data_IF_597552555891
#
_entry.id   IF_597552555891
#
_cell.length_a   1.000
_cell.length_b   1.000
_cell.length_c   1.000
_cell.angle_alpha   90.00
_cell.angle_beta   90.00
_cell.angle_gamma   90.00
#
_symmetry.space_group_name_H-M   'P 1'
#
loop_
_entity.id
_entity.type
_entity.pdbx_description
1 polymer ?
#
# COMPACT_ATOMS: atom_id res chain seq x y z
N UNK A 1 20.24 -16.79 8.47
CA UNK A 1 19.96 -16.68 9.85
C UNK A 1 18.23 -17.57 9.65
N UNK A 2 18.88 -18.37 10.37
CA UNK A 2 17.32 -19.60 10.24
C UNK A 2 16.08 -18.68 11.00
N UNK A 3 15.19 -18.69 10.52
CA UNK A 3 13.75 -18.38 11.10
C UNK A 3 13.51 -19.57 11.88
N UNK A 4 13.11 -19.65 13.27
CA UNK A 4 12.55 -20.58 13.98
C UNK A 4 10.83 -20.22 14.64
N UNK A 5 10.18 -20.23 14.27
CA UNK A 5 8.30 -20.71 14.61
C UNK A 5 8.33 -20.26 16.47
N UNK A 6 9.30 -20.63 17.07
CA UNK A 6 9.36 -20.45 18.61
C UNK A 6 9.84 -18.86 18.62
N UNK A 7 10.20 -18.16 18.20
CA UNK A 7 10.78 -16.84 18.17
C UNK A 7 9.12 -15.92 18.05
N UNK A 8 8.17 -16.44 18.00
CA UNK A 8 6.74 -15.99 17.55
C UNK A 8 6.35 -15.68 19.27
N UNK A 9 6.73 -16.87 20.22
CA UNK A 9 5.71 -17.15 21.39
C UNK A 9 7.30 -16.57 22.25
N UNK A 10 8.35 -16.63 21.97
CA UNK A 10 9.54 -16.02 22.98
C UNK A 10 10.35 -15.37 22.21
N UNK A 11 9.35 -13.66 21.64
CA UNK A 11 10.60 -13.14 21.13
C UNK A 11 11.69 -12.94 21.89
N UNK A 12 12.89 -12.77 21.01
CA UNK A 12 14.31 -11.88 21.61
C UNK A 12 14.09 -10.60 22.70
N UNK A 13 14.74 -10.24 23.62
CA UNK A 13 15.17 -9.41 24.22
C UNK A 13 15.22 -7.86 23.43
N UNK A 14 14.24 -7.24 23.32
CA UNK A 14 14.48 -5.90 22.73
C UNK A 14 15.71 -5.15 22.77
N UNK A 15 16.82 -4.87 21.65
CA UNK A 15 17.89 -4.63 21.19
C UNK A 15 17.65 -3.42 20.59
N UNK A 16 18.53 -2.65 20.33
CA UNK A 16 19.14 -1.53 19.51
C UNK A 16 19.62 -1.85 18.40
N UNK A 17 19.01 -1.93 17.03
CA UNK A 17 19.12 -1.90 15.62
C UNK A 17 20.26 -0.90 15.51
N UNK A 18 21.92 -1.76 14.99
CA UNK A 18 22.33 -0.99 14.80
C UNK A 18 22.04 0.07 13.41
N UNK A 19 22.54 1.44 13.23
CA UNK A 19 22.62 1.66 12.31
C UNK A 19 22.67 1.43 11.07
N UNK A 20 23.42 0.47 10.42
CA UNK A 20 23.48 -0.50 9.46
C UNK A 20 22.48 -1.13 8.94
N UNK A 21 21.32 -1.75 10.27
CA UNK A 21 20.50 -2.55 10.36
C UNK A 21 18.99 -1.41 9.89
N UNK A 22 18.96 -0.32 10.19
CA UNK A 22 17.50 0.66 9.85
C UNK A 22 17.99 1.18 9.18
N UNK A 23 19.05 1.37 8.68
CA UNK A 23 19.17 2.30 7.65
C UNK A 23 19.07 1.55 6.17
N UNK A 24 18.95 0.53 5.81
CA UNK A 24 17.82 0.26 4.45
C UNK A 24 16.33 0.09 4.48
N UNK A 25 16.36 1.19 4.19
CA UNK A 25 14.56 0.96 4.23
C UNK A 25 14.53 1.04 2.62
N UNK A 26 15.09 0.25 1.85
CA UNK A 26 15.13 0.17 0.67
C UNK A 26 13.81 -1.03 0.11
N UNK A 27 13.96 -2.03 1.26
CA UNK A 27 12.77 -3.05 1.34
C UNK A 27 11.11 -2.42 1.43
N UNK A 28 11.06 -1.51 2.18
CA UNK A 28 10.02 -0.61 2.83
C UNK A 28 9.75 0.32 1.57
N UNK A 29 10.57 0.68 1.01
CA UNK A 29 10.33 1.93 -0.43
C UNK A 29 9.64 1.15 -1.22
N UNK A 30 10.43 -0.08 -1.67
CA UNK A 30 10.09 -0.68 -2.75
C UNK A 30 8.52 -1.36 -2.28
N UNK A 31 8.21 -1.83 -1.10
CA UNK A 31 6.61 -2.27 -0.73
C UNK A 31 5.85 -0.92 -0.80
N UNK A 32 5.85 -0.41 0.19
CA UNK A 32 5.48 1.24 -0.93
C UNK A 32 5.14 1.64 -1.84
N UNK A 33 6.30 1.71 -2.75
CA UNK A 33 5.63 2.25 -4.02
C UNK A 33 5.05 0.91 -4.55
N UNK A 34 5.28 -0.42 -4.91
CA UNK A 34 4.03 -1.38 -5.22
C UNK A 34 2.58 -1.85 -4.76
N UNK A 35 2.63 -1.37 -3.24
CA UNK A 35 0.95 -1.05 -2.97
C UNK A 35 0.63 -0.13 -3.61
N UNK A 36 1.46 1.44 -3.67
CA UNK A 36 0.55 2.43 -4.04
C UNK A 36 -0.07 2.28 -5.45
N UNK A 37 1.06 1.98 -6.01
CA UNK A 37 0.65 2.17 -7.64
C UNK A 37 0.21 0.70 -7.65
N UNK A 38 -0.30 -0.54 -7.50
CA UNK A 38 -0.94 -1.52 -7.67
C UNK A 38 -2.17 -1.14 -7.33
N UNK A 39 -2.28 -1.18 -5.65
CA UNK A 39 -3.66 -1.03 -4.97
C UNK A 39 -4.25 0.50 -5.33
N UNK A 40 -3.55 1.88 -5.71
CA UNK A 40 -3.78 2.97 -5.94
C UNK A 40 -4.50 2.81 -7.91
N UNK A 41 -4.08 2.06 -8.48
CA UNK A 41 -4.18 1.70 -9.73
C UNK A 41 -5.47 0.84 -9.73
N UNK A 42 -5.74 0.05 -9.01
CA UNK A 42 -7.02 -0.84 -8.65
C UNK A 42 -8.22 0.32 -8.01
N UNK A 43 -8.10 0.74 -7.55
CA UNK A 43 -9.47 2.02 -6.87
C UNK A 43 -9.51 3.18 -7.74
N UNK A 44 -8.30 3.25 -8.60
CA UNK A 44 -8.12 4.49 -9.71
C UNK A 44 -9.27 4.21 -10.64
N UNK A 45 -8.96 2.57 -11.57
CA UNK A 45 -9.78 2.09 -12.57
C UNK A 45 -11.22 1.71 -12.26
N UNK A 46 -11.77 2.20 -11.06
CA UNK A 46 -13.19 1.98 -10.73
C UNK A 46 -13.58 0.42 -10.56
N UNK A 47 -12.75 -0.83 -10.78
CA UNK A 47 -12.95 -2.04 -11.17
C UNK A 47 -13.46 -2.60 -9.36
N UNK A 48 -13.74 -1.95 -8.33
CA UNK A 48 -14.25 -2.43 -7.09
C UNK A 48 -15.55 -2.19 -6.99
N UNK A 49 -15.91 -1.09 -7.95
CA UNK A 49 -17.24 -0.87 -8.05
C UNK A 49 -17.76 -1.58 -9.40
N UNK A 50 -17.49 -2.01 -10.16
CA UNK A 50 -17.74 -2.87 -11.15
C UNK A 50 -19.08 -3.45 -10.64
N UNK A 51 -20.61 -3.38 -11.40
CA UNK A 51 -21.59 -4.38 -11.22
C UNK A 51 -21.09 -5.92 -12.01
N UNK A 52 -20.88 -7.24 -11.49
CA UNK A 52 -20.45 -8.56 -12.16
C UNK A 52 -20.59 -9.35 -11.81
N UNK A 53 -20.28 -10.84 -12.19
CA UNK A 53 -21.14 -12.04 -12.21
C UNK A 53 -20.90 -11.96 -10.44
N UNK A 54 -20.49 -11.63 -9.76
CA UNK A 54 -19.99 -11.95 -8.66
C UNK A 54 -21.32 -11.64 -7.83
N UNK A 55 -21.64 -10.27 -8.21
CA UNK A 55 -23.08 -9.74 -7.08
C UNK A 55 -24.22 -10.24 -7.59
N UNK A 56 -24.30 -10.34 -9.09
CA UNK A 56 -25.59 -11.63 -9.33
C UNK A 56 -25.40 -12.88 -8.32
N UNK A 57 -24.46 -13.36 -8.39
CA UNK A 57 -24.28 -14.63 -7.50
C UNK A 57 -24.75 -14.65 -6.38
N UNK A 58 -24.64 -13.23 -5.56
CA UNK A 58 -25.21 -13.42 -4.08
C UNK A 58 -26.36 -12.61 -4.71
N UNK A 59 -27.12 -12.71 -5.42
CA UNK A 59 -28.59 -11.96 -5.27
C UNK A 59 -28.63 -10.70 -5.27
N UNK A 60 -27.57 -9.92 -5.39
CA UNK A 60 -27.71 -8.76 -5.49
C UNK A 60 -27.97 -7.77 -7.12
N UNK A 61 -29.65 -6.91 -6.90
CA UNK A 61 -29.86 -6.44 -8.05
C UNK A 61 -29.32 -5.34 -8.35
N UNK A 62 -29.22 -4.47 -9.80
CA UNK A 62 -28.18 -3.48 -9.99
C UNK A 62 -28.84 -2.18 -9.34
N UNK A 63 -30.26 -2.37 -8.95
CA UNK A 63 -30.55 -0.74 -7.98
C UNK A 63 -30.13 -0.98 -6.91
N UNK A 64 -29.75 -2.24 -5.89
CA UNK A 64 -29.43 -2.52 -4.80
C UNK A 64 -27.75 -1.85 -4.82
N UNK A 65 -27.15 -2.67 -5.79
CA UNK A 65 -25.74 -2.14 -6.18
C UNK A 65 -25.24 -0.98 -6.40
N UNK A 66 -26.45 -0.31 -7.07
CA UNK A 66 -26.36 1.17 -7.41
C UNK A 66 -26.33 2.07 -5.53
N UNK A 67 -27.51 1.79 -5.15
CA UNK A 67 -27.30 2.30 -3.78
C UNK A 67 -26.66 2.13 -2.78
N UNK A 68 -25.60 0.56 -2.23
CA UNK A 68 -24.44 0.12 -1.78
C UNK A 68 -23.07 0.99 -2.39
N UNK A 69 -22.93 1.77 -3.58
CA UNK A 69 -21.97 2.85 -4.41
C UNK A 69 -22.62 3.71 -4.84
N UNK A 70 -23.09 4.73 -4.13
CA UNK A 70 -23.25 6.13 -4.40
C UNK A 70 -22.06 6.73 -5.18
N UNK A 71 -22.47 7.52 -5.69
CA UNK A 71 -21.40 8.30 -7.06
C UNK A 71 -20.26 9.03 -6.23
N UNK A 72 -20.76 9.87 -5.21
CA UNK A 72 -19.79 10.29 -4.45
C UNK A 72 -18.14 9.50 -3.62
N UNK A 73 -18.86 8.42 -3.43
CA UNK A 73 -17.80 7.27 -3.20
C UNK A 73 -16.84 6.60 -3.78
N UNK A 74 -17.68 6.33 -4.75
CA UNK A 74 -16.97 6.02 -6.00
C UNK A 74 -15.93 6.97 -6.90
N UNK A 75 -16.54 8.11 -6.79
CA UNK A 75 -15.35 9.18 -6.89
C UNK A 75 -14.46 9.62 -6.16
N UNK A 76 -14.63 9.40 -4.54
CA UNK A 76 -13.75 9.63 -3.48
C UNK A 76 -12.91 8.81 -3.65
N UNK A 77 -12.85 7.17 -3.86
CA UNK A 77 -12.13 6.08 -3.82
C UNK A 77 -11.86 5.85 -4.90
N UNK A 78 -11.84 6.32 -6.20
CA UNK A 78 -10.99 6.69 -7.79
C UNK A 78 -9.98 7.57 -7.21
N UNK A 79 -9.98 9.01 -6.46
CA UNK A 79 -9.36 10.27 -6.38
C UNK A 79 -8.43 9.55 -5.00
N UNK A 80 -8.75 8.89 -4.34
CA UNK A 80 -7.92 8.36 -3.45
C UNK A 80 -6.42 7.36 -4.42
N UNK A 81 -7.29 6.63 -5.11
CA UNK A 81 -6.48 5.72 -5.65
C UNK A 81 -5.41 6.43 -6.82
N UNK A 82 -5.54 7.47 -7.42
CA UNK A 82 -5.04 8.51 -7.98
C UNK A 82 -3.76 9.13 -7.30
N UNK A 83 -4.66 9.82 -6.50
CA UNK A 83 -3.44 10.27 -5.06
C UNK A 83 -2.35 9.12 -4.66
N UNK A 84 -2.57 7.86 -4.47
CA UNK A 84 -1.65 6.41 -3.97
C UNK A 84 -0.75 6.48 -5.20
N UNK A 85 -1.20 6.71 -6.90
CA UNK A 85 -0.13 6.23 -7.92
C UNK A 85 0.45 7.58 -7.66
N UNK A 86 0.18 8.67 -7.57
CA UNK A 86 1.15 10.12 -7.48
C UNK A 86 1.80 9.73 -6.16
N UNK A 87 1.94 9.42 -4.99
CA UNK A 87 2.61 9.23 -3.85
C UNK A 87 3.22 7.81 -4.67
N UNK A 88 3.19 7.02 -5.18
CA UNK A 88 4.05 6.06 -5.52
C UNK A 88 4.88 6.05 -6.59
N UNK A 89 4.72 7.03 -7.30
CA UNK A 89 5.63 7.97 -8.13
C UNK A 89 6.98 8.65 -7.25
N UNK A 90 6.31 9.33 -6.46
CA UNK A 90 6.95 10.34 -5.18
C UNK A 90 8.32 9.62 -4.85
N UNK A 91 7.44 8.10 -4.19
CA UNK A 91 7.94 7.25 -3.20
C UNK A 91 9.28 6.44 -3.92
N UNK A 92 8.84 6.10 -5.36
CA UNK A 92 9.25 5.29 -6.02
C UNK A 92 10.96 6.07 -6.86
N UNK A 93 10.56 7.48 -7.05
CA UNK A 93 11.79 8.07 -7.67
C UNK A 93 12.84 8.49 -6.43
N UNK A 94 12.67 8.40 -5.40
CA UNK A 94 13.33 9.19 -4.52
C UNK A 94 14.80 8.27 -4.14
N UNK A 95 15.43 9.13 -3.73
CA UNK A 95 17.22 8.55 -3.71
C UNK A 95 17.73 8.05 -5.16
N UNK A 96 16.95 7.85 -6.32
CA UNK A 96 17.16 7.53 -7.59
C UNK A 96 17.24 9.25 -8.34
N UNK A 97 15.96 9.69 -8.51
CA UNK A 97 15.77 11.12 -9.46
C UNK A 97 16.04 12.18 -8.43
N UNK A 98 15.52 12.55 -6.99
CA UNK A 98 15.08 13.35 -6.26
C UNK A 98 16.03 12.78 -4.80
N UNK A 99 16.70 13.46 -3.66
CA UNK A 99 16.72 13.42 -2.51
C UNK A 99 18.33 12.27 -2.58
N UNK A 100 19.00 12.72 -3.51
CA UNK A 100 19.74 11.51 -3.69
C UNK A 100 21.14 11.23 -2.18
N UNK A 101 20.72 12.34 -1.51
CA UNK A 101 21.45 12.00 -0.20
C UNK A 101 21.00 11.48 1.00
N UNK A 102 19.98 10.63 0.66
CA UNK A 102 18.91 10.82 1.78
C UNK A 102 19.14 9.46 2.70
N UNK A 103 19.64 10.08 4.19
CA UNK A 103 20.11 9.20 5.04
C UNK A 103 18.93 9.17 5.87
N UNK A 104 18.13 7.40 5.89
CA UNK A 104 16.99 6.94 6.42
C UNK A 104 17.36 6.94 7.58
N UNK A 105 17.24 7.58 8.38
CA UNK A 105 17.27 8.52 10.05
C UNK A 105 18.75 8.48 10.75
N UNK A 106 19.66 9.27 11.29
CA UNK A 106 20.32 9.51 11.39
C UNK A 106 19.65 9.39 13.22
N UNK A 107 20.06 8.70 14.33
CA UNK A 107 19.75 8.94 15.42
C UNK A 107 21.15 9.68 16.23
N UNK A 108 20.79 10.86 17.07
CA UNK A 108 22.02 11.00 18.28
C UNK A 108 22.28 10.32 18.99
#
# INVERSE_FOLDING_TARGET
MSSNITSLFNPPPQRELSENETKDCVPCQIMATLFSLGFGGYLASGKPFQYSEVEKKKGVTMEEFIKRNPKWWVSSARAFGGALIAFGFVRGTEGWLWNKDKTYKTYK
#
